data_IF_455871539087
#
_entry.id   IF_455871539087
#
_cell.length_a   1.000
_cell.length_b   1.000
_cell.length_c   1.000
_cell.angle_alpha   90.00
_cell.angle_beta   90.00
_cell.angle_gamma   90.00
#
_symmetry.space_group_name_H-M   'P 1'
#
loop_
_entity.id
_entity.type
_entity.pdbx_description
1 polymer ?
#
# COMPACT_ATOMS: atom_id res chain seq x y z
N UNK A 1 1.18 -19.26 12.69
CA UNK A 1 1.98 -18.73 13.11
C UNK A 1 1.18 -18.58 14.43
N UNK A 2 1.75 -18.27 15.29
CA UNK A 2 1.69 -18.09 16.88
C UNK A 2 1.21 -16.41 16.58
N UNK A 3 0.15 -15.84 17.68
CA UNK A 3 -0.21 -14.59 18.12
C UNK A 3 1.25 -13.53 18.34
N UNK A 4 2.12 -14.59 19.01
CA UNK A 4 3.58 -13.75 19.73
C UNK A 4 4.31 -13.40 18.76
N UNK A 5 4.29 -14.35 17.39
CA UNK A 5 4.75 -14.01 16.54
C UNK A 5 4.62 -12.57 15.67
N UNK A 6 3.40 -12.39 15.41
CA UNK A 6 2.58 -11.54 14.44
C UNK A 6 3.02 -9.93 15.53
N UNK A 7 2.82 -10.02 17.04
CA UNK A 7 3.03 -9.39 17.77
C UNK A 7 4.55 -8.58 18.08
N UNK A 8 5.44 -9.59 17.78
CA UNK A 8 7.12 -8.89 17.47
C UNK A 8 7.21 -8.66 16.52
N UNK A 9 6.75 -8.62 15.46
CA UNK A 9 6.74 -7.84 13.98
C UNK A 9 6.14 -6.37 13.97
N UNK A 10 5.06 -6.60 14.68
CA UNK A 10 4.48 -4.90 14.73
C UNK A 10 5.58 -4.18 15.45
N UNK A 11 5.82 -4.72 17.07
CA UNK A 11 7.10 -3.63 17.48
C UNK A 11 8.49 -3.62 16.75
N UNK A 12 8.74 -4.74 15.95
CA UNK A 12 9.54 -4.15 14.57
C UNK A 12 9.67 -3.59 13.71
N UNK A 13 8.35 -3.31 13.62
CA UNK A 13 8.25 -2.16 12.12
C UNK A 13 8.13 -0.70 12.88
N UNK A 14 7.53 -1.01 14.57
CA UNK A 14 7.57 0.27 15.11
C UNK A 14 9.00 1.11 15.35
N UNK A 15 9.86 -0.05 15.66
CA UNK A 15 10.92 0.67 16.16
C UNK A 15 11.88 1.28 14.61
N UNK A 16 11.51 1.05 13.59
CA UNK A 16 11.92 1.53 12.39
C UNK A 16 11.26 2.69 11.74
N UNK A 17 10.40 3.11 11.83
CA UNK A 17 9.74 4.31 11.91
C UNK A 17 10.31 5.22 13.24
N UNK A 18 10.92 5.05 14.10
CA UNK A 18 11.18 6.14 15.24
C UNK A 18 12.38 6.68 14.75
N UNK A 19 13.49 5.82 13.94
CA UNK A 19 14.89 6.37 13.55
C UNK A 19 14.79 7.75 12.50
N UNK A 20 13.57 7.79 12.06
CA UNK A 20 13.58 8.99 10.74
C UNK A 20 13.57 10.12 11.29
N UNK A 21 13.07 10.59 12.52
CA UNK A 21 12.44 11.54 13.19
C UNK A 21 13.18 12.98 13.67
N UNK A 22 14.29 12.64 13.35
CA UNK A 22 15.56 13.43 13.89
C UNK A 22 16.11 14.13 12.47
N UNK A 23 15.61 15.33 11.85
CA UNK A 23 16.53 16.02 10.71
C UNK A 23 15.88 17.59 11.31
N UNK A 24 16.08 18.19 12.20
CA UNK A 24 16.11 19.49 12.53
C UNK A 24 16.80 20.54 11.33
N UNK A 25 16.07 21.04 10.61
CA UNK A 25 16.12 21.84 9.65
C UNK A 25 15.25 23.12 9.88
N UNK A 26 16.03 24.58 9.44
CA UNK A 26 15.65 26.14 10.40
C UNK A 26 14.36 26.23 9.32
N UNK A 27 13.17 26.88 10.07
CA UNK A 27 11.88 27.47 9.76
C UNK A 27 11.10 27.82 8.18
N UNK A 28 11.35 27.44 6.94
CA UNK A 28 11.35 28.35 5.99
C UNK A 28 9.51 28.50 6.16
N UNK A 29 9.09 30.47 5.78
CA UNK A 29 8.39 30.98 6.27
C UNK A 29 6.86 30.36 4.93
N UNK A 30 5.94 30.30 5.13
CA UNK A 30 5.16 29.48 4.72
C UNK A 30 4.36 31.04 3.59
N UNK A 31 4.59 30.95 2.33
CA UNK A 31 3.37 31.63 1.86
C UNK A 31 2.39 31.49 1.91
N UNK A 32 1.08 31.97 2.01
CA UNK A 32 -0.25 31.42 2.24
C UNK A 32 -0.70 31.56 0.94
N UNK A 33 -0.87 30.81 0.04
CA UNK A 33 -1.88 31.10 -1.22
C UNK A 33 -2.97 30.01 -0.60
N UNK A 34 -4.60 30.65 -0.39
CA UNK A 34 -5.51 30.21 0.19
C UNK A 34 -6.51 29.24 -0.91
N UNK A 35 -6.75 27.95 -1.06
CA UNK A 35 -7.48 27.15 -1.68
C UNK A 35 -8.81 28.11 -2.33
N UNK A 36 -8.89 29.13 -1.85
CA UNK A 36 -10.34 29.40 -2.25
C UNK A 36 -10.01 30.81 -3.40
N UNK A 37 -8.75 30.60 -3.73
CA UNK A 37 -8.28 31.81 -5.07
C UNK A 37 -7.91 30.87 -6.06
N UNK A 38 -7.61 29.57 -5.79
CA UNK A 38 -7.75 28.62 -6.83
C UNK A 38 -8.90 28.18 -7.68
N UNK A 39 -9.94 28.07 -6.56
CA UNK A 39 -11.17 27.73 -7.05
C UNK A 39 -12.14 28.68 -7.93
N UNK A 40 -11.71 29.79 -7.56
CA UNK A 40 -12.63 30.89 -8.14
C UNK A 40 -12.07 31.40 -9.64
N UNK A 41 -11.15 30.88 -9.70
CA UNK A 41 -10.44 31.16 -11.64
C UNK A 41 -11.24 30.14 -12.25
N UNK A 42 -11.42 28.85 -11.78
CA UNK A 42 -12.06 27.60 -12.38
C UNK A 42 -13.24 28.00 -13.14
N UNK A 43 -14.17 29.10 -12.68
CA UNK A 43 -15.47 29.27 -12.62
C UNK A 43 -16.06 30.28 -13.63
N UNK A 44 -14.88 30.77 -14.79
CA UNK A 44 -15.13 31.90 -15.47
C UNK A 44 -14.86 31.23 -16.96
N UNK A 45 -15.05 30.52 -17.28
CA UNK A 45 -15.22 30.24 -18.82
C UNK A 45 -16.55 30.09 -19.58
N UNK A 46 -17.56 30.73 -20.41
CA UNK A 46 -18.86 30.51 -20.67
C UNK A 46 -18.44 29.03 -21.95
N UNK A 47 -19.52 28.53 -21.90
CA UNK A 47 -19.91 27.85 -22.73
C UNK A 47 -19.89 28.33 -24.39
N UNK A 48 -18.68 27.33 -25.07
CA UNK A 48 -19.35 27.50 -27.15
C UNK A 48 -19.76 26.18 -27.82
N UNK A 49 -20.53 26.22 -28.31
CA UNK A 49 -21.23 25.03 -29.44
C UNK A 49 -20.10 24.27 -30.19
N UNK A 50 -20.63 22.73 -30.15
CA UNK A 50 -19.73 22.64 -31.34
C UNK A 50 -19.60 22.64 -32.49
N UNK A 51 -18.69 21.63 -33.51
CA UNK A 51 -19.36 20.56 -34.40
C UNK A 51 -18.60 19.41 -33.91
N UNK A 52 -19.16 17.73 -34.01
CA UNK A 52 -18.12 16.48 -34.02
C UNK A 52 -17.78 16.65 -35.82
N UNK A 53 -16.48 15.97 -35.34
CA UNK A 53 -15.43 14.99 -35.67
C UNK A 53 -14.76 13.85 -35.40
N UNK A 54 -14.82 13.09 -35.70
CA UNK A 54 -14.58 11.72 -35.24
C UNK A 54 -12.91 11.99 -34.84
N UNK A 55 -12.23 11.82 -34.04
CA UNK A 55 -10.85 11.78 -33.75
C UNK A 55 -10.99 10.48 -32.54
N UNK A 56 -10.22 9.21 -32.84
CA UNK A 56 -9.82 8.89 -31.56
C UNK A 56 -8.97 9.23 -31.22
N UNK A 57 -8.87 9.61 -30.26
CA UNK A 57 -8.27 10.16 -29.17
C UNK A 57 -7.92 8.99 -28.43
N UNK A 58 -6.34 8.56 -28.53
CA UNK A 58 -5.51 7.79 -27.57
C UNK A 58 -5.98 8.50 -26.24
N UNK A 59 -7.30 8.26 -25.02
CA UNK A 59 -7.42 9.00 -23.87
C UNK A 59 -5.88 8.53 -23.30
N UNK A 60 -5.25 9.72 -22.32
CA UNK A 60 -4.68 9.50 -21.15
C UNK A 60 -5.36 8.49 -20.06
N UNK A 61 -5.37 7.68 -20.28
CA UNK A 61 -6.28 6.78 -18.93
C UNK A 61 -6.09 7.01 -17.88
N UNK A 62 -7.25 7.27 -17.09
CA UNK A 62 -7.54 7.42 -15.54
C UNK A 62 -6.87 6.17 -15.41
N UNK A 63 -6.11 6.30 -14.31
CA UNK A 63 -5.56 4.83 -13.56
C UNK A 63 -6.90 4.00 -13.20
N UNK A 64 -6.72 2.92 -14.42
CA UNK A 64 -8.00 1.74 -14.65
C UNK A 64 -7.99 1.14 -13.33
N UNK A 65 -9.28 1.45 -12.54
CA UNK A 65 -9.86 0.17 -11.77
C UNK A 65 -9.90 -1.00 -12.97
N UNK A 66 -9.30 -1.89 -12.50
CA UNK A 66 -9.53 -3.48 -13.32
C UNK A 66 -10.63 -3.61 -12.66
N UNK A 67 -12.13 -3.72 -12.99
CA UNK A 67 -13.05 -4.36 -11.86
C UNK A 67 -13.03 -5.94 -11.80
N UNK A 68 -12.07 -6.47 -13.00
CA UNK A 68 -11.77 -7.99 -12.66
C UNK A 68 -10.77 -8.36 -11.77
N UNK A 69 -9.54 -7.47 -11.58
CA UNK A 69 -8.97 -7.70 -10.57
C UNK A 69 -9.59 -7.62 -9.25
N UNK A 70 -10.18 -6.60 -9.45
CA UNK A 70 -10.65 -5.96 -8.03
C UNK A 70 -11.69 -7.80 -7.51
N UNK A 71 -12.37 -7.68 -8.33
CA UNK A 71 -13.07 -9.03 -8.10
C UNK A 71 -12.66 -10.21 -7.59
N UNK A 72 -11.32 -10.73 -8.41
CA UNK A 72 -9.88 -11.74 -7.83
C UNK A 72 -9.19 -11.51 -7.21
N UNK A 73 -8.64 -10.13 -6.33
CA UNK A 73 -8.39 -10.30 -5.11
C UNK A 73 -9.46 -10.28 -4.03
N UNK A 74 -10.57 -10.00 -4.20
CA UNK A 74 -11.75 -10.40 -3.08
C UNK A 74 -11.77 -11.48 -3.06
N UNK A 75 -12.24 -12.55 -3.88
CA UNK A 75 -12.39 -14.13 -4.07
C UNK A 75 -11.24 -14.99 -3.61
N UNK A 76 -9.90 -14.01 -3.56
CA UNK A 76 -8.91 -14.81 -3.38
C UNK A 76 -8.91 -14.57 -1.93
N UNK A 77 -9.21 -13.25 -1.21
CA UNK A 77 -8.88 -13.25 -0.13
C UNK A 77 -10.40 -13.81 0.82
N UNK A 78 -11.40 -13.46 0.23
CA UNK A 78 -12.41 -14.40 0.82
C UNK A 78 -11.92 -16.04 1.46
N UNK A 79 -11.54 -16.61 -0.22
CA UNK A 79 -11.13 -17.86 0.10
C UNK A 79 -9.75 -17.88 1.20
N UNK A 80 -8.58 -17.41 0.95
CA UNK A 80 -7.46 -17.44 1.93
C UNK A 80 -8.02 -17.27 3.35
N UNK A 81 -8.87 -16.23 3.58
CA UNK A 81 -8.75 -16.05 5.31
C UNK A 81 -10.91 -15.29 5.11
N UNK A 82 -11.39 -16.51 5.40
CA UNK A 82 -12.93 -16.46 5.69
C UNK A 82 -12.81 -15.30 6.34
N UNK A 83 -13.92 -14.47 6.47
CA UNK A 83 -14.20 -13.28 7.43
C UNK A 83 -13.51 -11.94 7.63
N UNK A 84 -12.33 -11.88 6.76
CA UNK A 84 -11.18 -10.64 6.87
C UNK A 84 -12.19 -9.43 6.14
N UNK A 85 -11.77 -8.54 7.30
CA UNK A 85 -12.27 -6.97 7.11
C UNK A 85 -11.82 -6.48 5.68
N UNK A 86 -10.66 -7.26 4.94
CA UNK A 86 -10.35 -6.52 3.90
C UNK A 86 -11.10 -7.14 2.67
N UNK A 87 -11.78 -8.63 3.00
CA UNK A 87 -12.85 -8.43 1.95
C UNK A 87 -14.18 -7.57 1.25
N UNK A 88 -13.72 -7.23 0.18
CA UNK A 88 -14.68 -6.44 -0.63
C UNK A 88 -13.85 -5.17 -0.48
N UNK A 89 -12.48 -4.54 -0.19
CA UNK A 89 -11.31 -3.56 -0.61
C UNK A 89 -10.62 -3.81 -1.86
N UNK A 90 -10.92 -4.99 -2.49
CA UNK A 90 -10.47 -5.54 -4.08
C UNK A 90 -10.00 -4.20 -4.64
N UNK A 91 -11.25 -3.52 -5.06
CA UNK A 91 -11.13 -1.90 -5.79
C UNK A 91 -10.02 -1.32 -5.42
N UNK A 92 -10.18 -1.00 -3.56
CA UNK A 92 -9.35 -0.35 -3.02
C UNK A 92 -7.69 -0.37 -3.75
N UNK A 93 -7.37 -1.83 -3.44
CA UNK A 93 -6.09 -2.18 -3.75
C UNK A 93 -5.46 -1.82 -4.96
N UNK A 94 -6.68 -2.48 -6.31
CA UNK A 94 -6.52 -2.00 -7.38
C UNK A 94 -6.35 -0.40 -7.94
N UNK A 95 -7.17 0.73 -7.06
CA UNK A 95 -6.77 2.12 -7.27
C UNK A 95 -5.53 2.11 -6.65
N UNK A 96 -5.38 1.90 -5.75
CA UNK A 96 -4.20 2.12 -4.76
C UNK A 96 -2.92 2.15 -5.27
N UNK A 97 -2.57 0.64 -5.71
CA UNK A 97 -1.77 0.22 -6.77
C UNK A 97 -1.17 1.54 -8.26
N UNK A 98 -2.35 1.25 -8.51
CA UNK A 98 -2.35 1.64 -9.80
C UNK A 98 -2.02 3.76 -9.65
N UNK A 99 -2.13 4.34 -8.77
CA UNK A 99 -1.70 5.60 -8.44
C UNK A 99 -0.45 5.54 -8.12
N UNK A 100 0.08 4.26 -7.46
CA UNK A 100 1.46 4.43 -6.64
C UNK A 100 2.56 3.79 -7.69
N UNK A 101 1.95 3.14 -8.96
CA UNK A 101 3.05 2.05 -9.65
C UNK A 101 3.26 1.08 -9.48
N UNK A 102 1.87 0.31 -8.05
CA UNK A 102 2.58 -0.90 -7.37
C UNK A 102 1.68 -1.99 -7.97
N UNK A 103 1.81 -3.38 -8.51
CA UNK A 103 1.08 -4.52 -8.70
C UNK A 103 0.00 -4.54 -7.22
N UNK A 104 -1.17 -4.39 -7.20
CA UNK A 104 -2.03 -4.06 -6.37
C UNK A 104 -2.03 -5.75 -5.32
N UNK A 105 -1.95 -6.86 -6.67
CA UNK A 105 -1.53 -8.63 -5.93
C UNK A 105 -0.30 -8.12 -4.79
N UNK A 106 0.94 -7.52 -4.60
CA UNK A 106 1.45 -7.35 -3.89
C UNK A 106 0.94 -6.70 -2.76
N UNK A 107 0.12 -5.55 -2.52
CA UNK A 107 -0.54 -4.94 -1.36
C UNK A 107 -1.03 -5.88 -0.90
N UNK A 108 -1.77 -6.76 -1.22
CA UNK A 108 -2.90 -7.81 -0.59
C UNK A 108 -1.78 -9.07 -0.03
N UNK A 109 -0.63 -9.29 -0.63
CA UNK A 109 0.42 -10.42 -0.20
C UNK A 109 0.92 -9.82 0.75
N UNK A 110 1.02 -9.07 0.86
CA UNK A 110 2.29 -8.04 2.20
C UNK A 110 0.90 -7.92 3.42
N UNK A 111 0.02 -7.46 3.44
CA UNK A 111 -1.88 -7.62 4.31
C UNK A 111 -1.62 -9.03 4.71
N UNK A 112 -1.49 -10.42 3.66
CA UNK A 112 -2.12 -11.35 4.41
C UNK A 112 -0.75 -11.93 5.32
N UNK A 113 0.77 -11.73 4.67
CA UNK A 113 1.74 -12.18 5.29
C UNK A 113 2.21 -11.43 6.84
N UNK A 114 1.51 -9.86 6.83
CA UNK A 114 1.84 -9.25 8.35
C UNK A 114 0.32 -9.76 9.41
N UNK A 115 -0.69 -9.85 8.84
CA UNK A 115 -2.01 -9.76 9.60
C UNK A 115 -2.55 -10.37 9.44
N UNK A 116 -3.03 -11.59 8.41
CA UNK A 116 -3.72 -12.97 7.93
C UNK A 116 -5.16 -11.66 7.49
N UNK A 117 -4.60 -10.28 6.36
CA UNK A 117 -5.15 -9.41 6.30
C UNK A 117 -6.41 -9.00 7.38
N UNK A 118 -5.71 -8.55 7.78
CA UNK A 118 -6.56 -7.64 9.37
C UNK A 118 -7.10 -8.45 10.16
N UNK A 119 -7.23 -9.88 10.30
CA UNK A 119 -7.69 -10.75 11.19
C UNK A 119 -6.98 -10.76 12.65
N UNK A 120 -5.70 -10.32 12.36
CA UNK A 120 -5.09 -11.15 13.67
C UNK A 120 -3.74 -9.88 13.81
N UNK A 121 -3.07 -10.04 14.99
CA UNK A 121 -2.45 -8.59 15.57
C UNK A 121 -3.21 -7.81 15.86
N UNK A 122 -2.54 -6.63 17.01
CA UNK A 122 -2.68 -5.54 17.42
C UNK A 122 -3.88 -4.73 15.94
N UNK A 123 -3.01 -4.73 14.99
CA UNK A 123 -3.48 -3.72 14.04
C UNK A 123 -4.84 -4.03 13.60
N UNK A 124 -5.43 -5.06 13.33
CA UNK A 124 -6.89 -5.11 13.35
C UNK A 124 -7.88 -4.11 13.90
N UNK A 125 -7.69 -3.77 15.34
CA UNK A 125 -8.74 -3.06 16.18
C UNK A 125 -8.16 -1.07 15.91
N UNK A 126 -7.28 -0.96 14.87
CA UNK A 126 -6.79 0.13 14.51
C UNK A 126 -6.91 0.24 12.99
N UNK A 127 -7.22 -0.90 12.35
CA UNK A 127 -7.30 -0.35 10.78
C UNK A 127 -6.09 -0.69 9.70
N UNK A 128 -4.77 -0.94 10.63
CA UNK A 128 -3.53 -1.40 10.03
C UNK A 128 -2.97 -2.76 9.58
N UNK A 129 -3.71 -3.47 8.85
CA UNK A 129 -3.27 -4.69 8.10
C UNK A 129 -1.95 -4.80 8.10
N UNK A 130 -1.16 -4.11 7.67
CA UNK A 130 0.37 -3.86 7.16
C UNK A 130 1.58 -3.86 8.48
N UNK A 131 0.83 -3.42 9.49
CA UNK A 131 1.70 -2.98 10.80
C UNK A 131 2.44 -1.57 10.27
N UNK A 132 2.07 -0.59 9.40
CA UNK A 132 2.71 0.55 9.12
C UNK A 132 3.00 1.16 10.44
N UNK A 133 4.32 2.02 10.51
CA UNK A 133 4.37 2.73 11.57
C UNK A 133 3.68 2.19 12.91
N UNK A 134 4.57 3.25 13.90
CA UNK A 134 4.31 2.52 15.02
C UNK A 134 2.94 2.66 15.73
N UNK A 135 2.28 1.61 16.46
CA UNK A 135 0.70 1.54 16.34
C UNK A 135 0.09 2.56 16.00
N UNK A 136 0.19 3.24 14.60
CA UNK A 136 -0.29 3.79 13.64
C UNK A 136 -1.96 3.11 13.22
N UNK A 137 -2.84 4.26 13.99
CA UNK A 137 -4.61 3.64 13.49
C UNK A 137 -4.73 4.69 12.35
N UNK A 138 -5.79 4.10 11.39
CA UNK A 138 -6.25 4.58 10.37
C UNK A 138 -7.38 4.86 10.78
N UNK A 139 -8.20 5.32 10.29
CA UNK A 139 -9.60 6.13 10.30
C UNK A 139 -10.65 4.77 9.37
N UNK A 140 -9.53 4.25 8.63
CA UNK A 140 -10.37 2.88 7.22
C UNK A 140 -9.74 2.12 7.12
N UNK A 141 -9.98 0.80 6.55
CA UNK A 141 -9.14 0.03 5.56
C UNK A 141 -8.54 0.33 4.45
N UNK A 142 -9.70 1.46 3.73
CA UNK A 142 -8.81 2.33 2.62
C UNK A 142 -8.11 2.81 2.39
N UNK A 143 -8.04 4.07 4.14
CA UNK A 143 -6.77 4.98 3.96
C UNK A 143 -5.67 4.27 4.58
N UNK A 144 -5.47 2.77 5.31
CA UNK A 144 -4.59 2.38 5.51
C UNK A 144 -3.72 1.82 4.16
N UNK A 145 -4.53 0.96 3.29
CA UNK A 145 -4.41 0.53 2.01
C UNK A 145 -3.43 1.49 0.96
N UNK A 146 -4.10 3.48 0.92
CA UNK A 146 -3.77 4.32 0.63
C UNK A 146 -2.23 4.92 0.73
N UNK A 147 -2.12 4.92 2.49
CA UNK A 147 -0.98 5.36 2.67
C UNK A 147 0.40 4.51 2.77
N UNK A 148 -0.17 3.20 2.77
CA UNK A 148 1.13 1.92 3.06
C UNK A 148 0.99 2.15 1.29
N UNK A 149 0.71 2.14 0.04
CA UNK A 149 1.25 2.32 -1.19
C UNK A 149 1.77 2.95 -1.49
N UNK A 150 1.42 4.52 -0.91
CA UNK A 150 2.10 5.80 -1.39
C UNK A 150 3.53 5.61 -0.63
N UNK A 151 3.51 5.44 0.69
CA UNK A 151 4.88 4.64 1.30
C UNK A 151 5.91 3.92 0.82
N UNK A 152 5.38 2.84 0.33
CA UNK A 152 6.21 1.72 -0.15
C UNK A 152 6.38 2.38 -1.91
N UNK A 153 5.95 3.25 -2.57
CA UNK A 153 6.36 3.94 -4.09
C UNK A 153 7.14 4.95 -3.30
N UNK A 154 6.96 5.30 -2.59
CA UNK A 154 8.18 7.03 -1.95
C UNK A 154 9.10 6.40 -1.73
N UNK A 155 9.15 5.38 -0.43
CA UNK A 155 10.34 5.06 0.26
C UNK A 155 11.17 3.35 0.36
N UNK A 156 10.82 3.03 -0.89
CA UNK A 156 11.01 1.70 -1.33
C UNK A 156 11.31 1.75 -3.50
N UNK A 157 10.13 1.99 -3.80
CA UNK A 157 10.38 2.33 -5.62
C UNK A 157 11.39 3.05 -6.02
N UNK A 158 11.21 3.98 -5.26
CA UNK A 158 12.10 5.55 -5.31
C UNK A 158 13.18 4.98 -5.06
N UNK A 159 13.83 4.42 -4.28
CA UNK A 159 15.06 3.85 -3.78
C UNK A 159 15.44 2.85 -4.64
N UNK A 160 14.76 2.75 -5.74
CA UNK A 160 15.62 1.23 -6.75
C UNK A 160 14.67 -0.15 -6.55
N UNK A 161 13.87 -0.34 -4.99
CA UNK A 161 13.35 -1.55 -4.16
C UNK A 161 12.54 -1.98 -4.67
N UNK A 162 12.66 -2.63 -5.97
CA UNK A 162 11.20 -2.86 -6.52
C UNK A 162 10.99 -4.42 -6.63
N UNK A 163 11.49 -5.41 -6.13
CA UNK A 163 11.82 -7.01 -6.19
C UNK A 163 11.05 -7.36 -4.92
N UNK A 164 10.47 -8.26 -4.47
CA UNK A 164 10.09 -8.65 -2.74
C UNK A 164 11.49 -8.70 -2.05
N UNK A 165 12.38 -9.18 -2.52
CA UNK A 165 13.20 -9.75 -2.15
C UNK A 165 14.07 -8.13 -1.32
N UNK A 166 14.58 -7.01 -2.08
CA UNK A 166 14.68 -5.94 -2.20
C UNK A 166 14.25 -5.17 -1.21
N UNK A 167 12.34 -5.10 -0.94
CA UNK A 167 11.74 -4.38 -0.35
C UNK A 167 11.60 -5.13 1.27
N UNK A 168 12.19 -6.79 0.97
CA UNK A 168 12.45 -7.19 2.75
C UNK A 168 13.39 -6.87 3.39
N UNK A 169 14.46 -6.21 2.45
CA UNK A 169 15.81 -5.88 3.23
C UNK A 169 15.39 -4.68 4.10
N UNK A 170 14.65 -3.85 3.61
CA UNK A 170 14.37 -2.91 4.37
C UNK A 170 13.09 -2.91 5.35
N UNK A 171 12.17 -3.40 4.82
CA UNK A 171 10.73 -3.81 5.47
C UNK A 171 10.93 -4.43 6.77
N UNK A 172 11.68 -6.12 6.19
CA UNK A 172 11.84 -6.93 7.39
C UNK A 172 13.04 -7.77 7.09
N UNK A 173 14.29 -6.79 8.05
CA UNK A 173 15.72 -7.11 7.72
C UNK A 173 15.75 -8.65 8.53
N UNK A 174 16.34 -9.39 7.79
CA UNK A 174 16.69 -10.66 8.28
C UNK A 174 17.93 -10.84 9.39
N UNK A 175 17.84 -11.00 10.15
CA UNK A 175 18.66 -10.64 11.65
C UNK A 175 19.22 -9.62 12.64
N UNK A 176 17.78 -8.73 12.32
CA UNK A 176 17.84 -7.38 12.99
C UNK A 176 17.53 -7.57 14.75
N UNK A 177 18.04 -6.64 14.80
CA UNK A 177 18.07 -6.90 16.28
C UNK A 177 16.98 -6.70 17.40
N UNK A 178 15.43 -6.26 16.65
CA UNK A 178 14.33 -6.60 17.18
C UNK A 178 13.69 -7.58 16.73
N UNK A 179 14.26 -8.71 15.35
CA UNK A 179 13.34 -10.18 15.29
C UNK A 179 14.46 -11.23 16.27
N UNK A 180 14.21 -11.23 17.47
CA UNK A 180 15.26 -12.35 18.14
C UNK A 180 14.46 -13.81 18.01
N UNK A 181 13.58 -14.26 16.63
CA UNK A 181 12.97 -15.22 16.95
C UNK A 181 13.31 -15.76 15.38
N UNK A 182 14.09 -14.79 14.62
CA UNK A 182 14.26 -15.00 12.85
C UNK A 182 12.88 -14.95 11.96
N UNK A 183 11.38 -14.44 12.38
CA UNK A 183 10.74 -14.55 11.96
C UNK A 183 11.13 -13.73 10.26
N UNK A 184 11.34 -12.54 10.36
CA UNK A 184 11.55 -12.59 9.33
C UNK A 184 12.48 -12.74 8.08
N UNK A 185 13.44 -14.03 8.13
CA UNK A 185 13.89 -15.01 7.52
C UNK A 185 12.70 -15.65 6.60
N UNK A 186 11.26 -15.56 6.97
CA UNK A 186 9.92 -16.56 6.19
C UNK A 186 9.69 -15.25 5.07
N UNK A 187 9.79 -14.04 5.50
CA UNK A 187 9.02 -13.03 4.84
C UNK A 187 8.76 -13.03 3.47
N UNK A 188 9.83 -12.77 2.37
CA UNK A 188 9.90 -13.19 1.18
C UNK A 188 9.59 -14.36 1.04
N UNK A 189 9.63 -15.68 1.47
CA UNK A 189 8.54 -16.57 1.05
C UNK A 189 7.31 -16.39 1.36
N UNK A 190 6.67 -15.98 2.28
CA UNK A 190 5.36 -16.02 2.54
C UNK A 190 5.03 -14.61 1.33
N UNK A 191 5.37 -14.12 1.21
CA UNK A 191 4.95 -12.88 0.29
C UNK A 191 5.11 -13.42 -1.09
N UNK A 192 5.42 -14.22 -1.47
CA UNK A 192 5.66 -14.82 -2.95
C UNK A 192 4.86 -15.86 -2.87
N UNK A 193 4.73 -16.32 -2.07
CA UNK A 193 3.96 -17.21 -2.04
C UNK A 193 2.00 -16.91 -2.26
N UNK A 194 1.90 -15.72 -1.43
CA UNK A 194 0.31 -15.26 -1.82
C UNK A 194 0.25 -14.25 -3.03
N UNK A 195 1.72 -13.80 -3.46
CA UNK A 195 1.65 -13.04 -5.08
C UNK A 195 1.39 -13.81 -5.99
N UNK A 196 2.42 -15.17 -5.70
CA UNK A 196 2.00 -16.13 -6.82
C UNK A 196 0.90 -16.89 -7.06
N UNK A 197 0.04 -16.93 -5.94
CA UNK A 197 -1.51 -17.60 -6.09
C UNK A 197 -2.20 -16.42 -6.51
N UNK A 198 -1.85 -15.68 -6.43
CA UNK A 198 -2.79 -14.33 -7.59
C UNK A 198 -2.39 -13.87 -8.44
N UNK A 199 -1.37 -14.94 -9.35
CA UNK A 199 -1.01 -14.56 -10.73
C UNK A 199 0.55 -13.97 -10.56
N UNK A 200 0.96 -13.29 -9.87
CA UNK A 200 2.25 -12.60 -9.13
C UNK A 200 2.96 -13.30 -10.28
N UNK A 201 4.31 -12.53 -10.29
CA UNK A 201 5.53 -13.75 -10.74
C UNK A 201 6.89 -13.03 -9.41
N UNK A 202 6.69 -13.84 -8.64
CA UNK A 202 7.84 -13.13 -7.14
C UNK A 202 8.97 -13.13 -7.37
N UNK A 203 10.28 -13.76 -8.34
CA UNK A 203 11.35 -12.93 -8.66
C UNK A 203 11.33 -11.99 -9.57
N UNK A 204 10.08 -11.23 -9.91
CA UNK A 204 9.83 -9.69 -10.89
C UNK A 204 9.58 -8.77 -10.28
N UNK A 205 9.96 -7.68 -10.89
CA UNK A 205 9.22 -6.15 -10.22
C UNK A 205 7.78 -6.23 -9.95
N UNK A 206 7.69 -5.76 -8.52
CA UNK A 206 6.19 -5.61 -8.26
C UNK A 206 5.92 -4.19 -8.59
N UNK A 207 6.54 -3.83 -9.87
CA UNK A 207 5.89 -2.53 -10.23
C UNK A 207 4.59 -2.70 -11.73
N UNK A 208 3.10 -1.74 -11.32
CA UNK A 208 2.79 -2.38 -12.47
C UNK A 208 2.35 -1.40 -13.33
#
# INVERSE_FOLDING_TARGET
MSISAINARVDQIMAMASMDATVTGPPQKAATSSFADALATAQKTPAATAPAATAETFGAGSPSSDPQMASRLDAWMAKHTPGSPLVGHGADFVRAGAANGIDPRFLVAVAAQESALGTAGSGKDINNPFGWGPARPFSSWTESIDTVAAGLAKGYLGEGRDTIAAIQAKWAPVGAANDPTGLNSNWTTGVSKFYAEMGGTPGGSIRA
#
